data_IF_509962869357
#
_entry.id   IF_509962869357
#
_cell.length_a   1.000
_cell.length_b   1.000
_cell.length_c   1.000
_cell.angle_alpha   90.00
_cell.angle_beta   90.00
_cell.angle_gamma   90.00
#
_symmetry.space_group_name_H-M   'P 1'
#
loop_
_entity.id
_entity.type
_entity.pdbx_description
1 polymer ?
#
# COMPACT_ATOMS: atom_id res chain seq x y z
N UNK A 1 -6.96 6.50 -2.68
CA UNK A 1 -5.94 5.87 -1.28
C UNK A 1 -5.33 4.57 -2.07
N UNK A 2 -4.54 4.20 -1.65
CA UNK A 2 -3.61 2.61 -1.14
C UNK A 2 -3.29 2.58 0.19
N UNK A 3 -3.25 1.86 0.73
CA UNK A 3 -2.34 1.22 1.84
C UNK A 3 -2.08 -0.13 1.54
N UNK A 4 -0.69 -0.57 1.73
CA UNK A 4 0.14 -1.67 0.99
C UNK A 4 0.62 -1.98 2.01
N UNK A 5 0.23 -3.38 2.73
CA UNK A 5 0.67 -3.97 3.53
C UNK A 5 1.46 -5.13 2.66
N UNK A 6 2.73 -5.11 2.73
CA UNK A 6 3.88 -5.89 2.07
C UNK A 6 4.90 -6.87 2.87
N UNK A 7 4.84 -8.01 2.67
CA UNK A 7 5.64 -9.04 3.44
C UNK A 7 5.10 -10.21 2.68
N UNK A 8 5.84 -11.48 3.56
CA UNK A 8 6.17 -12.63 2.84
C UNK A 8 7.20 -12.92 1.92
N UNK A 9 8.46 -12.16 2.30
CA UNK A 9 9.52 -12.25 0.88
C UNK A 9 10.02 -13.43 1.11
N UNK A 10 10.11 -14.31 0.07
CA UNK A 10 10.86 -15.24 -0.73
C UNK A 10 12.06 -14.36 -2.00
N UNK A 11 13.71 -14.64 -1.51
CA UNK A 11 14.42 -14.20 -2.71
C UNK A 11 14.99 -15.27 -2.53
N UNK A 12 15.48 -16.14 -3.56
CA UNK A 12 16.25 -16.84 -4.45
C UNK A 12 17.47 -16.32 -5.33
N UNK A 13 18.46 -16.90 -4.72
CA UNK A 13 19.94 -16.39 -5.49
C UNK A 13 20.26 -17.06 -6.53
N UNK A 14 20.25 -16.25 -7.83
CA UNK A 14 20.92 -17.51 -8.69
C UNK A 14 22.51 -17.53 -9.26
N UNK A 15 22.93 -16.20 -8.38
CA UNK A 15 24.23 -16.20 -8.85
C UNK A 15 24.70 -15.25 -7.44
N UNK A 16 26.16 -14.36 -7.93
CA UNK A 16 26.72 -13.29 -6.89
C UNK A 16 25.92 -11.79 -7.54
N UNK A 17 25.21 -11.84 -8.44
CA UNK A 17 24.59 -10.41 -9.08
C UNK A 17 23.36 -10.32 -9.56
N UNK A 18 22.52 -12.47 -9.61
CA UNK A 18 21.49 -12.38 -10.67
C UNK A 18 20.44 -12.85 -8.58
N UNK A 19 19.17 -12.53 -8.82
CA UNK A 19 18.57 -13.06 -7.90
C UNK A 19 16.94 -12.80 -8.64
N UNK A 20 15.78 -13.82 -8.13
CA UNK A 20 14.26 -13.55 -8.65
C UNK A 20 13.66 -13.69 -6.85
N UNK A 21 12.44 -13.40 -6.71
CA UNK A 21 11.51 -13.51 -5.51
C UNK A 21 10.50 -13.30 -5.42
N UNK A 22 9.99 -13.49 -4.92
CA UNK A 22 8.15 -13.16 -4.38
C UNK A 22 7.85 -12.52 -3.14
N UNK A 23 7.08 -11.53 -3.35
CA UNK A 23 6.61 -10.76 -2.25
C UNK A 23 4.75 -11.02 -2.07
N UNK A 24 4.64 -10.80 -1.22
CA UNK A 24 2.75 -10.87 -0.67
C UNK A 24 2.27 -9.42 -0.41
N UNK A 25 1.72 -9.41 -0.99
CA UNK A 25 0.84 -8.07 -0.71
C UNK A 25 -0.75 -8.27 -0.51
N UNK A 26 -1.40 -7.43 1.10
CA UNK A 26 -2.78 -6.96 1.00
C UNK A 26 -3.02 -5.63 1.03
N UNK A 27 -3.55 -5.03 -0.41
CA UNK A 27 -3.80 -3.95 -0.49
C UNK A 27 -5.28 -3.47 -0.04
N UNK A 28 -5.41 -2.42 0.41
CA UNK A 28 -6.70 -1.50 0.54
C UNK A 28 -6.92 -0.84 -0.57
N UNK A 29 -7.53 -0.33 -1.50
CA UNK A 29 -7.42 0.27 -2.51
C UNK A 29 -8.89 1.60 -2.65
N UNK A 30 -8.97 2.38 -2.54
CA UNK A 30 -10.18 3.37 -3.19
C UNK A 30 -10.20 3.58 -4.55
N UNK A 31 -11.32 3.11 -4.96
CA UNK A 31 -11.42 3.22 -6.13
C UNK A 31 -12.98 4.00 -6.55
N UNK A 32 -12.96 5.34 -7.05
CA UNK A 32 -14.18 6.47 -6.30
C UNK A 32 -14.32 6.41 -5.58
N UNK A 33 -15.81 6.24 -4.65
CA UNK A 33 -16.43 6.21 -3.93
C UNK A 33 -16.30 4.63 -2.82
N UNK A 34 -15.95 3.69 -3.32
CA UNK A 34 -15.55 2.16 -3.56
C UNK A 34 -13.85 1.91 -2.49
N UNK A 35 -14.25 0.92 -1.71
CA UNK A 35 -13.27 0.23 -1.54
C UNK A 35 -12.50 -1.14 -1.43
N UNK A 36 -11.60 -1.68 -2.33
CA UNK A 36 -11.72 -2.44 -2.42
C UNK A 36 -10.35 -3.53 -1.93
N UNK A 37 -10.59 -4.47 -1.10
CA UNK A 37 -9.68 -5.44 -0.68
C UNK A 37 -9.11 -6.09 -1.90
N UNK A 38 -7.65 -6.15 -2.09
CA UNK A 38 -7.25 -7.28 -3.32
C UNK A 38 -5.89 -7.99 -2.24
N UNK A 39 -5.75 -9.25 -3.11
CA UNK A 39 -4.65 -10.02 -2.60
C UNK A 39 -3.71 -10.25 -3.68
N UNK A 40 -2.05 -9.47 -3.93
CA UNK A 40 -1.38 -9.67 -4.59
C UNK A 40 -0.10 -10.43 -4.17
N UNK A 41 0.71 -11.05 -5.43
CA UNK A 41 1.78 -11.53 -5.13
C UNK A 41 2.62 -10.59 -6.65
N UNK A 42 3.84 -10.44 -6.06
CA UNK A 42 4.14 -9.95 -6.84
C UNK A 42 5.87 -11.20 -7.77
N UNK A 43 5.95 -11.10 -8.34
CA UNK A 43 6.92 -11.80 -9.15
C UNK A 43 8.09 -10.67 -9.58
N UNK A 44 9.04 -10.81 -8.71
CA UNK A 44 10.35 -9.91 -9.11
C UNK A 44 11.71 -10.61 -9.39
N UNK A 45 12.41 -10.20 -10.43
CA UNK A 45 13.48 -10.54 -10.74
C UNK A 45 14.61 -9.27 -10.52
N UNK A 46 15.91 -9.70 -10.07
CA UNK A 46 16.86 -8.49 -9.32
C UNK A 46 18.05 -8.91 -10.25
N UNK A 47 18.84 -7.50 -10.17
CA UNK A 47 20.31 -7.40 -10.83
C UNK A 47 20.96 -6.91 -9.69
N UNK A 48 22.25 -6.97 -8.92
CA UNK A 48 23.30 -6.03 -8.29
C UNK A 48 23.89 -5.61 -9.63
N UNK A 49 23.89 -4.06 -9.15
CA UNK A 49 24.85 -3.35 -10.25
C UNK A 49 25.61 -2.41 -9.30
N UNK A 50 27.07 -2.03 -9.57
CA UNK A 50 27.94 -1.48 -8.51
C UNK A 50 27.60 -1.82 -7.47
N UNK A 51 26.97 -2.91 -6.92
CA UNK A 51 26.90 -3.70 -5.35
C UNK A 51 25.67 -3.17 -4.62
N UNK A 52 24.47 -2.67 -5.38
CA UNK A 52 23.10 -2.12 -5.27
C UNK A 52 22.37 -2.96 -6.16
N UNK A 53 21.67 -3.60 -5.47
CA UNK A 53 20.10 -4.64 -5.77
C UNK A 53 19.21 -3.52 -6.53
N UNK A 54 18.71 -3.71 -7.98
CA UNK A 54 17.87 -3.03 -8.30
C UNK A 54 16.89 -3.75 -8.84
N UNK A 55 15.80 -3.54 -8.91
CA UNK A 55 14.42 -4.38 -10.17
C UNK A 55 15.01 -4.47 -11.24
N UNK A 56 14.58 -5.55 -12.07
CA UNK A 56 15.15 -6.02 -13.39
C UNK A 56 13.41 -5.94 -13.87
N UNK A 57 12.74 -6.26 -13.06
CA UNK A 57 11.13 -6.62 -13.70
C UNK A 57 10.66 -7.18 -12.35
N UNK A 58 9.33 -6.30 -12.69
CA UNK A 58 8.04 -6.68 -11.47
C UNK A 58 6.65 -7.50 -12.38
N UNK A 59 5.92 -8.52 -11.86
CA UNK A 59 4.73 -8.94 -12.33
C UNK A 59 3.55 -8.86 -11.04
N UNK A 60 2.90 -8.14 -11.77
CA UNK A 60 1.92 -7.88 -10.55
C UNK A 60 0.52 -9.14 -11.19
N UNK A 61 0.43 -10.11 -10.07
CA UNK A 61 -0.19 -11.30 -9.96
C UNK A 61 -1.54 -11.03 -9.16
N UNK A 62 -2.56 -10.74 -9.64
CA UNK A 62 -3.70 -10.52 -8.72
C UNK A 62 -4.43 -11.84 -8.25
N UNK A 63 -4.35 -11.98 -6.96
CA UNK A 63 -5.35 -13.60 -6.65
C UNK A 63 -6.74 -13.21 -6.85
N UNK A 64 -7.00 -12.01 -5.83
CA UNK A 64 -8.52 -11.31 -6.43
C UNK A 64 -8.82 -10.13 -5.97
N UNK A 65 -9.47 -8.83 -6.30
CA UNK A 65 -10.04 -7.70 -5.58
C UNK A 65 -11.31 -7.91 -4.99
N UNK A 66 -11.87 -7.50 -4.35
CA UNK A 66 -13.07 -7.57 -3.48
C UNK A 66 -13.31 -5.99 -2.84
N UNK A 67 -14.94 -5.59 -3.73
CA UNK A 67 -15.34 -4.00 -2.54
C UNK A 67 -15.94 -5.07 -1.39
N UNK A 68 -15.74 -3.86 -0.53
CA UNK A 68 -15.98 -4.17 1.16
C UNK A 68 -16.77 -3.18 1.55
N UNK A 69 -17.70 -3.02 1.76
CA UNK A 69 -19.00 -2.38 2.51
C UNK A 69 -18.20 -1.07 2.22
N UNK A 70 -18.61 -0.27 3.56
CA UNK A 70 -18.59 1.26 3.55
C UNK A 70 -16.94 1.64 3.19
N UNK A 71 -16.65 2.42 3.06
CA UNK A 71 -15.36 3.30 2.53
C UNK A 71 -14.77 3.99 3.78
N UNK A 72 -13.98 3.26 4.11
CA UNK A 72 -13.17 3.90 5.79
C UNK A 72 -12.95 5.30 5.88
N UNK A 73 -12.47 5.77 4.34
CA UNK A 73 -12.02 7.33 4.31
C UNK A 73 -13.27 8.58 4.72
N UNK A 74 -14.42 7.47 4.69
CA UNK A 74 -15.60 8.64 4.75
C UNK A 74 -16.36 9.00 5.96
N UNK A 75 -15.60 7.87 7.01
CA UNK A 75 -15.76 7.73 8.50
C UNK A 75 -15.93 9.14 9.57
N UNK A 76 -16.93 9.37 10.45
CA UNK A 76 -16.51 10.63 11.04
C UNK A 76 -15.05 9.97 12.69
N UNK A 77 -14.62 10.74 12.49
CA UNK A 77 -13.19 10.86 13.21
C UNK A 77 -13.86 9.86 14.40
N UNK A 78 -12.34 9.25 14.32
CA UNK A 78 -12.52 8.18 15.60
C UNK A 78 -11.76 8.73 17.12
N UNK A 79 -11.55 10.17 17.46
CA UNK A 79 -10.93 10.76 17.94
C UNK A 79 -10.47 10.16 19.06
N UNK A 80 -9.56 9.14 18.75
CA UNK A 80 -8.78 8.01 19.49
C UNK A 80 -7.54 8.49 20.16
N UNK A 81 -7.94 7.94 22.06
CA UNK A 81 -8.53 6.19 22.16
C UNK A 81 -10.30 6.20 22.61
N UNK A 82 -11.21 7.63 22.09
CA UNK A 82 -12.41 7.82 22.94
C UNK A 82 -13.28 6.69 21.88
N UNK A 83 -13.14 6.27 20.73
CA UNK A 83 -13.96 5.52 19.83
C UNK A 83 -12.86 4.57 19.64
N UNK A 84 -13.34 3.01 19.22
CA UNK A 84 -12.38 2.13 18.34
C UNK A 84 -12.82 1.28 17.13
N UNK A 85 -13.47 3.02 16.27
CA UNK A 85 -14.22 3.04 14.81
C UNK A 85 -13.87 4.44 14.81
N UNK A 86 -14.02 4.20 13.58
CA UNK A 86 -14.00 5.97 12.79
C UNK A 86 -12.49 6.03 11.81
N UNK A 87 -12.46 7.30 10.97
CA UNK A 87 -10.98 8.05 10.91
C UNK A 87 -10.02 8.51 11.62
N UNK A 88 -9.28 7.97 11.02
CA UNK A 88 -7.73 8.00 12.27
C UNK A 88 -6.61 9.48 11.41
N UNK A 89 -5.99 9.37 12.54
CA UNK A 89 -5.10 10.75 11.95
C UNK A 89 -3.89 10.62 10.72
N UNK A 90 -3.61 9.32 10.29
CA UNK A 90 -2.70 9.31 9.25
C UNK A 90 -3.92 8.98 7.77
N UNK A 91 -3.52 9.24 6.87
CA UNK A 91 -2.21 10.09 6.54
C UNK A 91 -2.21 11.49 6.97
N UNK A 92 -3.43 11.93 7.14
CA UNK A 92 -3.24 13.67 7.28
C UNK A 92 -2.46 14.34 8.29
N UNK A 93 -1.57 13.37 8.87
CA UNK A 93 -0.20 14.40 10.04
C UNK A 93 0.79 14.03 9.41
N UNK A 94 0.69 13.31 8.11
CA UNK A 94 2.25 13.32 7.57
C UNK A 94 2.16 14.60 6.90
N UNK A 95 3.55 15.13 7.30
CA UNK A 95 4.11 16.21 6.52
C UNK A 95 4.26 15.86 4.53
N UNK A 96 4.10 14.71 4.08
CA UNK A 96 4.33 14.96 2.59
C UNK A 96 3.03 14.65 2.42
N UNK A 97 2.46 14.76 3.38
CA UNK A 97 0.41 14.35 2.77
C UNK A 97 0.49 15.85 2.86
N UNK A 98 0.52 16.66 3.49
CA UNK A 98 0.03 17.93 4.13
C UNK A 98 0.67 18.68 2.46
N UNK A 99 2.10 18.95 2.47
CA UNK A 99 2.58 19.15 1.10
C UNK A 99 1.69 18.87 -0.50
N UNK A 100 1.30 17.24 -0.13
CA UNK A 100 0.84 17.28 -1.74
C UNK A 100 -0.54 17.44 -1.73
N UNK A 101 -1.61 17.15 -0.87
CA UNK A 101 -2.78 17.80 -0.69
C UNK A 101 -3.29 19.16 -0.67
N UNK A 102 -2.34 20.22 -0.05
CA UNK A 102 -2.43 21.67 -0.05
C UNK A 102 -3.19 22.29 0.22
N UNK A 103 -3.32 23.38 0.77
CA UNK A 103 -4.69 24.37 1.58
C UNK A 103 -5.56 23.97 1.29
N UNK A 104 -6.02 23.36 0.31
CA UNK A 104 -7.52 22.81 0.47
C UNK A 104 -8.05 21.70 0.95
N UNK A 105 -6.90 20.77 1.55
CA UNK A 105 -7.58 19.57 2.25
C UNK A 105 -7.76 19.64 3.45
N UNK A 106 -8.39 21.05 3.92
CA UNK A 106 -9.30 20.77 5.27
C UNK A 106 -10.91 20.23 5.47
N UNK A 107 -11.20 18.84 5.73
CA UNK A 107 -12.06 18.40 5.66
C UNK A 107 -12.90 19.56 5.88
N UNK A 108 -14.64 18.54 5.70
CA UNK A 108 -15.76 19.47 5.18
C UNK A 108 -15.65 19.93 7.14
N UNK A 109 -16.39 21.18 7.50
CA UNK A 109 -16.94 21.77 8.65
C UNK A 109 -18.23 20.62 9.03
#
# INVERSE_FOLDING_TARGET
>A
MTILNVGTHQIDLQGSDDASGHVYCKAEVQDGDRWIHQAIRYDDTYRRVDGIWLFVRRIHQLFYGAEVGTNPLGLPPADWPRNHDGLGTLPAADPSWQEFAGPEAEGPD
#
